data_IF_113021829000
#
_entry.id   IF_113021829000
#
_cell.length_a   1.000
_cell.length_b   1.000
_cell.length_c   1.000
_cell.angle_alpha   90.00
_cell.angle_beta   90.00
_cell.angle_gamma   90.00
#
_symmetry.space_group_name_H-M   'P 1'
#
loop_
_entity.id
_entity.type
_entity.pdbx_description
1 polymer ?
#
# COMPACT_ATOMS: atom_id res chain seq x y z
N UNK A 1 22.04 3.79 -11.04
CA UNK A 1 22.99 4.31 -12.13
C UNK A 1 22.56 4.38 -13.54
N UNK A 2 21.96 3.01 -13.97
CA UNK A 2 21.14 2.79 -14.96
C UNK A 2 20.79 3.97 -15.68
N UNK A 3 19.92 5.29 -15.28
CA UNK A 3 18.99 6.12 -16.06
C UNK A 3 20.04 7.33 -16.59
N UNK A 4 21.34 7.93 -15.95
CA UNK A 4 22.13 9.04 -16.43
C UNK A 4 22.84 8.14 -17.71
N UNK A 5 23.38 6.86 -17.32
CA UNK A 5 24.09 6.27 -18.55
C UNK A 5 23.50 5.91 -19.87
N UNK A 6 22.20 5.72 -19.55
CA UNK A 6 21.08 5.12 -20.73
C UNK A 6 20.88 6.37 -21.68
N UNK A 7 20.86 7.90 -20.71
CA UNK A 7 20.55 9.11 -21.43
C UNK A 7 21.84 9.63 -21.58
N UNK A 8 22.43 9.18 -21.54
CA UNK A 8 24.12 9.64 -22.30
C UNK A 8 24.47 8.95 -23.38
N UNK A 9 24.37 7.70 -23.41
CA UNK A 9 24.52 7.06 -24.46
C UNK A 9 22.96 7.29 -25.65
N UNK A 10 22.18 7.05 -25.11
CA UNK A 10 20.64 7.26 -26.55
C UNK A 10 20.45 8.69 -26.64
N UNK A 11 20.57 9.68 -25.65
CA UNK A 11 19.73 10.76 -25.47
C UNK A 11 18.25 10.31 -25.08
N UNK A 12 17.57 11.38 -25.30
CA UNK A 12 15.85 11.34 -25.58
C UNK A 12 15.30 12.76 -25.72
N UNK A 13 13.89 12.09 -26.72
CA UNK A 13 13.31 13.74 -27.11
C UNK A 13 11.86 13.36 -26.31
N UNK A 14 11.73 12.45 -25.51
CA UNK A 14 10.39 12.14 -24.93
C UNK A 14 11.01 11.24 -23.69
N UNK A 15 10.92 12.49 -22.48
CA UNK A 15 11.13 11.82 -21.27
C UNK A 15 9.93 11.22 -20.32
N UNK A 16 9.34 10.57 -19.74
CA UNK A 16 8.41 9.71 -18.90
C UNK A 16 9.13 9.58 -17.45
N UNK A 17 8.41 10.28 -16.41
CA UNK A 17 9.19 9.82 -15.27
C UNK A 17 8.04 10.22 -14.10
N UNK A 18 8.23 10.16 -13.07
CA UNK A 18 7.80 10.29 -11.36
C UNK A 18 8.46 11.30 -11.12
N UNK A 19 7.84 12.21 -9.99
CA UNK A 19 8.45 13.33 -9.70
C UNK A 19 9.84 13.59 -8.43
N UNK A 20 9.76 12.36 -7.87
CA UNK A 20 10.89 12.19 -7.17
C UNK A 20 12.36 11.61 -7.95
N UNK A 21 12.01 10.83 -9.04
CA UNK A 21 12.87 10.52 -9.60
C UNK A 21 13.89 11.11 -10.30
N UNK A 22 12.64 12.36 -11.14
CA UNK A 22 12.86 13.12 -11.74
C UNK A 22 13.93 14.65 -10.95
N UNK A 23 13.58 14.77 -9.81
CA UNK A 23 14.47 15.52 -8.76
C UNK A 23 15.41 14.80 -8.47
N UNK A 24 15.50 13.68 -8.99
CA UNK A 24 16.72 12.87 -8.22
C UNK A 24 17.64 13.10 -9.23
N UNK A 25 17.32 13.29 -10.74
CA UNK A 25 18.30 13.58 -11.84
C UNK A 25 18.60 14.62 -12.27
N UNK A 26 17.72 15.84 -11.55
CA UNK A 26 18.05 16.98 -11.59
C UNK A 26 19.20 17.53 -10.52
N UNK A 27 19.27 16.93 -9.24
CA UNK A 27 20.08 17.20 -8.24
C UNK A 27 21.61 16.73 -8.23
N UNK A 28 21.57 15.36 -9.02
CA UNK A 28 22.33 14.86 -9.07
C UNK A 28 23.77 15.50 -10.28
N UNK A 29 24.32 15.82 -9.32
CA UNK A 29 25.65 16.53 -10.39
C UNK A 29 26.70 15.75 -10.57
N UNK A 30 26.75 15.23 -11.43
CA UNK A 30 27.73 14.18 -12.33
C UNK A 30 28.38 14.98 -13.10
N UNK A 31 29.80 15.53 -13.05
CA UNK A 31 30.54 15.88 -13.80
C UNK A 31 30.71 16.19 -14.87
N UNK A 32 30.22 15.15 -15.66
CA UNK A 32 30.49 14.59 -16.95
C UNK A 32 28.58 14.51 -17.74
N UNK A 33 28.01 14.74 -16.80
CA UNK A 33 26.37 15.28 -17.46
C UNK A 33 25.24 15.73 -16.96
N UNK A 34 25.30 17.08 -16.78
CA UNK A 34 23.97 17.70 -16.36
C UNK A 34 22.57 17.68 -16.97
N UNK A 35 22.02 16.95 -16.68
CA UNK A 35 20.55 16.90 -17.23
C UNK A 35 19.88 17.94 -17.05
N UNK A 36 19.78 19.16 -16.05
CA UNK A 36 18.80 20.20 -16.36
C UNK A 36 19.29 21.13 -17.01
N UNK A 37 20.78 21.39 -17.65
CA UNK A 37 20.84 21.90 -18.49
C UNK A 37 20.59 21.44 -19.65
N UNK A 38 20.09 20.00 -20.24
CA UNK A 38 19.47 19.55 -21.56
C UNK A 38 17.94 19.58 -21.41
N UNK A 39 17.52 20.06 -20.26
CA UNK A 39 15.94 20.48 -20.54
C UNK A 39 15.35 21.93 -20.72
N UNK A 40 17.12 22.91 -20.97
CA UNK A 40 16.09 24.17 -21.08
C UNK A 40 15.94 24.19 -22.79
N UNK A 41 15.87 23.53 -23.33
CA UNK A 41 15.18 23.60 -24.85
C UNK A 41 13.70 22.62 -25.02
N UNK A 42 13.17 21.86 -23.55
CA UNK A 42 12.49 21.87 -23.48
C UNK A 42 11.18 22.49 -24.09
N UNK A 43 10.12 22.16 -24.88
CA UNK A 43 8.96 22.85 -25.55
C UNK A 43 7.58 22.40 -25.10
N UNK A 44 7.26 21.04 -24.59
CA UNK A 44 6.70 20.68 -23.44
C UNK A 44 6.44 19.88 -22.73
N UNK A 45 5.61 20.00 -21.89
CA UNK A 45 5.05 19.45 -20.95
C UNK A 45 3.85 18.96 -19.96
N UNK A 46 3.70 17.83 -19.97
CA UNK A 46 2.68 16.84 -19.85
C UNK A 46 2.67 16.67 -17.95
N UNK A 47 1.60 16.83 -17.47
CA UNK A 47 1.48 16.67 -16.05
C UNK A 47 -0.08 15.69 -15.96
N UNK A 48 0.58 14.77 -15.92
CA UNK A 48 -0.95 13.88 -16.00
C UNK A 48 -0.96 13.20 -14.47
N UNK A 49 -2.76 12.69 -14.23
CA UNK A 49 -2.90 12.43 -12.68
C UNK A 49 -2.88 13.23 -11.96
N UNK A 50 -2.96 15.05 -11.98
CA UNK A 50 -2.37 16.58 -11.64
C UNK A 50 -3.08 16.47 -10.19
N UNK A 51 -4.17 15.95 -9.64
CA UNK A 51 -4.67 15.21 -8.39
C UNK A 51 -3.85 14.62 -7.19
N UNK A 52 -3.17 13.21 -7.96
CA UNK A 52 -2.09 12.99 -7.72
C UNK A 52 -1.03 13.23 -7.17
N UNK A 53 -0.11 14.40 -8.14
CA UNK A 53 0.97 15.32 -7.93
C UNK A 53 0.71 16.01 -6.76
N UNK A 54 -0.28 16.36 -6.41
CA UNK A 54 -0.26 17.77 -5.23
C UNK A 54 -0.49 16.92 -3.75
N UNK A 55 -1.35 16.20 -3.93
CA UNK A 55 -2.46 14.98 -2.31
C UNK A 55 -1.16 14.39 -2.14
N UNK A 56 0.12 13.81 -2.69
CA UNK A 56 0.58 12.66 -1.91
C UNK A 56 1.96 13.26 -1.38
N UNK A 57 1.72 15.08 -1.70
CA UNK A 57 2.89 15.62 -0.91
C UNK A 57 4.69 15.96 -2.00
N UNK A 58 3.90 15.37 -3.53
CA UNK A 58 5.02 15.67 -4.47
C UNK A 58 4.75 17.67 -4.96
N UNK A 59 3.87 17.97 -4.44
CA UNK A 59 4.32 19.69 -3.83
C UNK A 59 5.48 19.83 -4.61
N UNK A 60 6.38 19.85 -3.37
CA UNK A 60 7.64 20.34 -3.44
C UNK A 60 8.31 19.92 -3.97
N UNK A 61 8.58 18.22 -4.85
CA UNK A 61 9.36 17.74 -5.74
C UNK A 61 8.95 18.30 -7.35
N UNK A 62 7.01 18.82 -7.94
CA UNK A 62 6.53 19.82 -8.60
C UNK A 62 7.80 21.37 -8.67
N UNK A 63 7.41 21.81 -7.68
CA UNK A 63 8.13 23.19 -7.87
C UNK A 63 9.00 23.13 -8.34
N UNK A 64 9.90 22.30 -7.33
CA UNK A 64 11.35 22.00 -7.90
C UNK A 64 11.46 21.95 -9.72
N UNK A 65 10.66 20.91 -9.69
CA UNK A 65 10.93 20.46 -11.05
C UNK A 65 10.53 21.42 -12.29
N UNK A 66 9.45 22.42 -11.97
CA UNK A 66 9.32 23.31 -12.34
C UNK A 66 9.70 24.88 -12.36
N UNK A 67 10.83 24.68 -10.99
CA UNK A 67 12.01 25.46 -11.92
C UNK A 67 13.31 25.65 -12.45
N UNK A 68 13.33 24.31 -12.67
CA UNK A 68 14.56 23.60 -13.53
C UNK A 68 13.76 23.91 -14.82
N UNK A 69 12.72 23.67 -15.06
CA UNK A 69 12.61 23.83 -16.51
C UNK A 69 12.44 25.06 -16.56
N UNK A 70 12.63 25.87 -18.44
CA UNK A 70 12.42 26.87 -18.80
C UNK A 70 10.95 27.74 -18.93
N UNK A 71 10.41 28.72 -18.66
CA UNK A 71 8.94 29.35 -18.60
C UNK A 71 8.32 29.34 -19.95
N UNK A 72 9.37 29.66 -21.00
CA UNK A 72 8.47 29.68 -22.04
C UNK A 72 8.29 27.90 -22.78
N UNK A 73 7.20 27.54 -22.72
CA UNK A 73 6.89 25.92 -22.76
C UNK A 73 5.21 26.05 -23.12
N UNK A 74 4.64 25.17 -23.59
CA UNK A 74 3.62 24.67 -23.66
C UNK A 74 3.47 23.62 -22.77
N UNK A 75 2.36 23.91 -21.84
CA UNK A 75 1.71 22.80 -20.16
C UNK A 75 0.73 22.51 -20.77
N UNK A 76 0.69 21.07 -20.63
CA UNK A 76 -0.94 19.91 -20.54
C UNK A 76 -1.34 19.87 -19.94
N UNK A 77 -2.04 19.75 -18.50
CA UNK A 77 -2.42 19.50 -17.93
C UNK A 77 -3.62 18.74 -17.93
N UNK A 78 -3.53 17.27 -17.33
CA UNK A 78 -4.98 16.35 -17.46
C UNK A 78 -5.06 15.49 -15.66
N UNK A 79 -6.69 15.21 -15.96
CA UNK A 79 -6.86 14.79 -14.69
C UNK A 79 -8.19 14.39 -14.72
N UNK A 80 -8.29 12.77 -14.04
CA UNK A 80 -9.88 12.73 -14.27
C UNK A 80 -10.98 13.42 -13.30
N UNK A 81 -9.80 14.11 -11.96
CA UNK A 81 -11.00 14.45 -11.18
C UNK A 81 -10.24 16.25 -11.40
N UNK A 82 -11.64 17.58 -10.75
CA UNK A 82 -11.26 18.51 -10.55
C UNK A 82 -11.24 18.73 -9.31
N UNK A 83 -10.19 18.72 -8.28
CA UNK A 83 -9.71 19.35 -6.92
C UNK A 83 -9.80 20.63 -7.02
N UNK A 84 -9.68 21.64 -5.57
CA UNK A 84 -8.91 22.72 -5.60
C UNK A 84 -7.72 22.82 -5.90
N UNK A 85 -6.73 22.01 -5.20
CA UNK A 85 -5.44 21.75 -5.09
C UNK A 85 -5.20 21.90 -6.64
N UNK A 86 -5.74 20.80 -7.71
CA UNK A 86 -5.49 21.01 -8.91
C UNK A 86 -5.77 22.44 -10.13
N UNK A 87 -6.79 23.31 -9.27
CA UNK A 87 -6.61 24.84 -9.66
C UNK A 87 -5.66 25.71 -9.30
N UNK A 88 -5.43 25.30 -8.12
CA UNK A 88 -3.97 25.85 -7.69
C UNK A 88 -2.49 25.42 -8.27
N UNK A 89 -2.64 24.27 -8.75
CA UNK A 89 -1.74 23.81 -9.71
C UNK A 89 -1.34 24.89 -10.84
N UNK A 90 -2.86 24.13 -11.41
CA UNK A 90 -3.21 25.63 -12.62
C UNK A 90 -2.84 26.71 -12.81
N UNK A 91 -2.74 27.47 -12.06
CA UNK A 91 -2.58 28.71 -11.41
C UNK A 91 -0.82 29.60 -11.33
N UNK A 92 -0.17 28.02 -10.56
CA UNK A 92 1.54 28.00 -10.24
C UNK A 92 1.49 27.38 -11.39
N UNK A 93 1.48 26.99 -12.49
CA UNK A 93 2.63 26.04 -13.43
C UNK A 93 1.83 26.52 -14.53
N UNK A 94 0.69 26.94 -15.27
CA UNK A 94 0.26 27.23 -16.46
C UNK A 94 -0.11 28.65 -17.14
N UNK A 95 0.40 28.99 -18.12
CA UNK A 95 0.21 30.75 -18.93
C UNK A 95 -1.21 29.98 -19.64
N UNK A 96 -1.59 31.59 -19.28
CA UNK A 96 -3.30 31.61 -19.78
C UNK A 96 -3.76 30.43 -20.42
N UNK A 97 -3.94 29.68 -19.13
CA UNK A 97 -4.70 28.58 -19.77
C UNK A 97 -6.29 28.40 -20.40
N UNK A 98 -6.44 27.07 -21.32
CA UNK A 98 -7.64 26.73 -21.42
C UNK A 98 -8.37 25.87 -21.04
N UNK A 99 -9.12 25.77 -20.52
CA UNK A 99 -10.02 24.66 -19.67
C UNK A 99 -10.91 23.67 -20.62
N UNK A 100 -10.69 22.58 -21.27
CA UNK A 100 -11.52 22.11 -21.67
C UNK A 100 -12.00 20.71 -20.44
N UNK A 101 -13.52 20.75 -20.75
CA UNK A 101 -13.68 20.01 -19.40
C UNK A 101 -15.24 19.18 -20.90
N UNK A 102 -14.83 18.17 -20.65
CA UNK A 102 -15.39 16.73 -21.20
C UNK A 102 -16.56 16.68 -20.16
N UNK A 103 -17.75 16.60 -20.06
CA UNK A 103 -18.59 16.48 -19.49
C UNK A 103 -19.83 15.49 -20.51
N UNK A 104 -19.95 13.73 -19.64
CA UNK A 104 -20.73 13.36 -20.08
C UNK A 104 -22.22 13.62 -20.27
N UNK A 105 -23.15 13.44 -21.66
CA UNK A 105 -24.21 13.51 -21.70
C UNK A 105 -24.87 13.60 -20.30
N UNK A 106 -26.11 14.24 -19.96
CA UNK A 106 -26.60 14.22 -18.97
C UNK A 106 -27.60 12.55 -19.10
N UNK A 107 -27.97 12.31 -18.14
CA UNK A 107 -28.90 11.01 -18.11
C UNK A 107 -29.96 11.51 -17.85
N UNK A 108 -31.48 11.07 -18.11
CA UNK A 108 -32.67 11.33 -17.93
C UNK A 108 -32.97 12.37 -16.85
N UNK A 109 -32.31 11.90 -15.55
CA UNK A 109 -32.36 12.44 -14.17
C UNK A 109 -31.57 13.86 -13.72
N UNK A 110 -30.96 14.24 -14.99
CA UNK A 110 -30.66 15.61 -14.73
C UNK A 110 -29.31 15.79 -13.42
N UNK A 111 -28.56 14.63 -13.14
CA UNK A 111 -27.60 14.43 -12.35
C UNK A 111 -26.03 14.57 -13.23
N UNK A 112 -24.87 15.06 -13.37
CA UNK A 112 -23.91 14.97 -13.75
C UNK A 112 -23.00 14.20 -13.37
N UNK A 113 -22.95 12.87 -13.64
CA UNK A 113 -21.77 11.58 -13.44
C UNK A 113 -20.40 11.74 -13.88
N UNK A 114 -19.39 11.60 -12.64
CA UNK A 114 -17.84 11.82 -12.71
C UNK A 114 -17.38 10.41 -13.55
N UNK A 115 -18.14 8.95 -13.07
CA UNK A 115 -17.92 7.64 -13.21
C UNK A 115 -18.12 7.53 -15.24
N UNK A 116 -17.85 6.50 -16.01
CA UNK A 116 -17.86 5.99 -17.37
C UNK A 116 -19.57 5.44 -16.98
N UNK A 117 -20.30 5.63 -18.31
CA UNK A 117 -21.91 5.81 -18.72
C UNK A 117 -21.90 3.96 -18.69
N UNK A 118 -21.00 3.43 -18.47
CA UNK A 118 -21.06 2.02 -18.87
C UNK A 118 -20.54 1.37 -17.46
N UNK A 119 -20.48 1.98 -16.36
CA UNK A 119 -19.52 1.56 -15.21
C UNK A 119 -21.32 1.62 -14.45
N UNK A 120 -21.40 0.15 -13.91
CA UNK A 120 -22.51 -0.08 -12.88
C UNK A 120 -22.08 0.15 -11.22
N UNK A 121 -22.31 0.93 -10.49
CA UNK A 121 -21.58 1.09 -9.34
C UNK A 121 -22.72 0.35 -8.26
N UNK A 122 -22.11 -0.53 -7.44
CA UNK A 122 -23.12 -1.59 -6.45
C UNK A 122 -22.27 -0.68 -4.79
N UNK A 123 -23.39 -1.41 -4.07
CA UNK A 123 -22.57 -1.70 -2.89
C UNK A 123 -23.20 -2.61 -2.05
N UNK A 124 -22.54 -3.13 -0.85
CA UNK A 124 -23.04 -4.07 0.51
C UNK A 124 -22.58 -3.46 1.47
N UNK A 125 -23.99 -3.56 2.31
CA UNK A 125 -23.94 -3.39 3.83
C UNK A 125 -23.05 -4.78 4.64
N UNK A 126 -22.37 -5.24 5.03
CA UNK A 126 -21.82 -6.16 5.40
C UNK A 126 -21.19 -5.86 6.54
N UNK A 127 -21.37 -6.99 7.77
CA UNK A 127 -21.06 -6.53 9.06
C UNK A 127 -19.23 -7.11 9.14
N UNK A 128 -18.13 -6.64 9.61
CA UNK A 128 -16.90 -6.95 9.66
C UNK A 128 -16.73 -7.74 9.82
N UNK A 129 -16.78 -9.36 10.64
CA UNK A 129 -16.60 -10.75 10.45
C UNK A 129 -16.97 -11.10 8.92
N UNK A 130 -17.95 -11.00 8.37
CA UNK A 130 -18.63 -11.59 7.18
C UNK A 130 -18.05 -10.63 6.15
N UNK A 131 -17.29 -10.20 5.85
CA UNK A 131 -16.90 -9.72 5.22
C UNK A 131 -16.01 -10.23 4.24
N UNK A 132 -14.85 -11.27 4.84
CA UNK A 132 -14.26 -12.13 3.81
C UNK A 132 -15.04 -13.65 3.56
N UNK A 133 -16.24 -14.02 4.01
CA UNK A 133 -16.93 -15.10 3.52
C UNK A 133 -17.80 -14.62 2.24
N UNK A 134 -17.92 -13.26 2.35
CA UNK A 134 -19.13 -12.49 1.49
C UNK A 134 -18.00 -12.50 0.16
N UNK A 135 -16.59 -11.78 0.13
CA UNK A 135 -16.13 -11.88 -0.68
C UNK A 135 -15.31 -12.60 -1.54
N UNK A 136 -15.09 -14.12 -0.47
CA UNK A 136 -14.54 -15.51 -1.36
C UNK A 136 -16.36 -16.12 -2.27
N UNK A 137 -17.26 -16.05 -1.57
CA UNK A 137 -18.84 -16.36 -2.31
C UNK A 137 -18.63 -15.36 -3.28
N UNK A 138 -18.71 -14.53 -3.50
CA UNK A 138 -18.96 -13.45 -4.71
C UNK A 138 -17.67 -14.08 -5.80
N UNK A 139 -16.43 -14.19 -5.35
CA UNK A 139 -15.19 -14.42 -5.96
C UNK A 139 -15.68 -15.82 -7.13
N UNK A 140 -16.23 -16.97 -5.94
CA UNK A 140 -16.15 -18.14 -6.43
C UNK A 140 -17.50 -17.97 -7.77
N UNK A 141 -19.15 -17.61 -7.75
CA UNK A 141 -19.99 -17.14 -8.15
C UNK A 141 -19.62 -16.82 -9.34
N UNK A 142 -18.66 -15.99 -9.37
CA UNK A 142 -17.94 -14.78 -10.93
C UNK A 142 -16.22 -15.43 -11.19
N UNK A 143 -16.42 -17.33 -11.04
CA UNK A 143 -14.95 -17.44 -11.03
C UNK A 143 -14.11 -17.34 -12.66
N UNK A 144 -15.47 -17.29 -13.30
CA UNK A 144 -14.73 -17.22 -14.95
C UNK A 144 -14.65 -15.64 -15.38
N UNK A 145 -14.78 -14.88 -14.30
CA UNK A 145 -14.19 -13.16 -14.56
C UNK A 145 -13.30 -12.64 -14.28
N UNK A 146 -12.88 -11.70 -14.72
CA UNK A 146 -11.51 -10.97 -14.14
C UNK A 146 -12.10 -9.92 -13.42
N UNK A 147 -10.99 -9.66 -12.48
CA UNK A 147 -11.59 -9.06 -10.92
C UNK A 147 -10.46 -8.89 -10.83
N UNK A 148 -10.24 -7.21 -10.04
CA UNK A 148 -9.34 -6.44 -9.03
C UNK A 148 -10.21 -5.78 -7.61
N UNK A 149 -9.41 -6.57 -6.73
CA UNK A 149 -9.65 -6.29 -5.73
C UNK A 149 -9.17 -5.43 -4.73
N UNK A 150 -9.40 -4.50 -3.99
CA UNK A 150 -8.66 -3.03 -3.39
C UNK A 150 -8.89 -3.17 -1.84
N UNK A 151 -7.59 -3.59 -1.43
CA UNK A 151 -7.32 -3.31 0.10
C UNK A 151 -6.96 -1.91 0.05
N UNK A 152 -7.09 -1.19 1.68
CA UNK A 152 -6.43 -0.14 2.03
C UNK A 152 -4.68 -0.38 2.27
N UNK A 153 -4.28 -1.55 2.32
CA UNK A 153 -2.70 -1.64 3.11
C UNK A 153 -2.20 -2.63 2.22
N UNK A 154 -0.78 -2.45 2.40
CA UNK A 154 -0.11 -3.23 1.69
C UNK A 154 -0.02 -5.00 2.37
N UNK A 155 0.10 -4.77 3.86
CA UNK A 155 -0.54 -5.74 4.53
C UNK A 155 -1.32 -6.48 4.78
N UNK A 156 -2.47 -5.74 4.21
CA UNK A 156 -3.78 -6.59 3.81
C UNK A 156 -3.70 -7.69 2.73
N UNK A 157 -3.41 -6.63 1.56
CA UNK A 157 -3.38 -7.27 -0.02
C UNK A 157 -1.77 -8.99 0.17
N UNK A 158 -0.80 -8.33 1.11
CA UNK A 158 -0.14 -9.78 1.65
C UNK A 158 -0.64 -11.02 2.47
N UNK A 159 -1.76 -10.24 3.47
CA UNK A 159 -2.57 -11.76 3.89
C UNK A 159 -3.85 -11.98 3.53
N UNK A 160 -4.88 -11.50 2.82
CA UNK A 160 -6.07 -11.71 1.93
C UNK A 160 -5.77 -12.26 0.83
N UNK A 161 -4.22 -12.07 0.14
CA UNK A 161 -3.62 -12.84 -1.13
C UNK A 161 -3.46 -14.09 -0.68
N UNK A 162 -2.76 -14.51 0.73
CA UNK A 162 -2.35 -15.84 1.17
C UNK A 162 -3.25 -16.85 1.17
N UNK A 163 -4.62 -15.63 1.57
CA UNK A 163 -5.79 -16.60 1.99
C UNK A 163 -6.65 -17.09 0.93
N UNK A 164 -6.76 -16.04 -0.14
CA UNK A 164 -7.62 -16.25 -1.17
C UNK A 164 -6.79 -17.65 -1.98
N UNK A 165 -5.83 -17.35 -2.25
CA UNK A 165 -4.99 -18.51 -3.01
C UNK A 165 -5.25 -19.78 -2.88
N UNK A 166 -5.57 -19.90 -1.13
CA UNK A 166 -6.03 -21.19 -0.46
C UNK A 166 -7.61 -21.52 -0.80
N UNK A 167 -8.55 -20.42 -0.80
CA UNK A 167 -10.25 -20.47 -0.92
C UNK A 167 -10.31 -20.94 -2.16
N UNK A 168 -9.97 -20.22 -3.49
CA UNK A 168 -10.17 -19.77 -4.90
C UNK A 168 -9.34 -21.00 -5.29
N UNK A 169 -9.33 -22.14 -5.42
CA UNK A 169 -8.48 -23.26 -5.93
C UNK A 169 -8.53 -23.35 -7.30
N UNK A 170 -9.54 -23.09 -7.83
CA UNK A 170 -9.83 -23.13 -9.30
C UNK A 170 -9.43 -21.24 -9.97
N UNK A 171 -9.08 -20.34 -9.36
CA UNK A 171 -9.37 -19.26 -9.65
C UNK A 171 -7.93 -18.82 -9.67
N UNK A 172 -6.97 -17.93 -10.82
CA UNK A 172 -5.75 -17.74 -10.75
C UNK A 172 -5.83 -16.53 -9.68
N UNK A 173 -4.89 -16.11 -8.59
CA UNK A 173 -5.01 -15.71 -7.69
C UNK A 173 -3.81 -14.68 -7.18
N UNK A 174 -3.30 -13.37 -7.65
CA UNK A 174 -1.86 -12.58 -7.92
C UNK A 174 -2.18 -11.54 -7.55
N UNK A 175 -0.99 -10.89 -6.93
CA UNK A 175 -1.05 -9.74 -5.87
C UNK A 175 -0.40 -8.36 -6.47
N UNK A 176 -0.52 -6.97 -6.33
CA UNK A 176 0.58 -5.79 -6.42
C UNK A 176 0.51 -4.98 -4.90
N UNK A 177 1.45 -4.78 -4.55
CA UNK A 177 1.22 -3.29 -3.69
C UNK A 177 2.55 -2.51 -3.55
N UNK A 178 2.68 -1.50 -3.50
CA UNK A 178 3.76 -0.35 -3.72
C UNK A 178 5.35 -0.87 -2.95
N UNK A 179 5.05 -1.87 -2.19
CA UNK A 179 6.28 -2.64 -1.44
C UNK A 179 7.15 -3.32 -2.30
N UNK A 180 6.35 -3.77 -3.67
CA UNK A 180 7.08 -4.77 -4.26
C UNK A 180 8.03 -4.23 -5.22
N UNK A 181 9.00 -4.36 -5.48
CA UNK A 181 10.11 -3.60 -6.23
C UNK A 181 10.55 -4.78 -7.79
N UNK A 182 10.69 -6.05 -7.55
CA UNK A 182 11.19 -6.31 -8.66
C UNK A 182 10.52 -7.40 -9.35
N UNK A 183 9.61 -7.67 -8.83
CA UNK A 183 8.41 -8.45 -9.35
C UNK A 183 7.22 -8.02 -10.09
N UNK A 184 7.05 -6.87 -9.40
CA UNK A 184 5.63 -5.85 -9.74
C UNK A 184 5.41 -5.62 -11.47
N UNK A 185 6.25 -5.30 -11.67
CA UNK A 185 6.16 -5.78 -14.05
C UNK A 185 5.78 -6.97 -14.55
N UNK A 186 6.19 -7.99 -14.05
CA UNK A 186 5.93 -9.62 -14.49
C UNK A 186 4.12 -9.66 -14.02
N UNK A 187 4.03 -9.17 -12.85
CA UNK A 187 3.27 -9.82 -12.35
C UNK A 187 1.55 -8.90 -12.94
N UNK A 188 1.91 -7.88 -12.96
CA UNK A 188 1.40 -7.16 -14.39
C UNK A 188 1.17 -7.34 -15.47
N UNK A 189 2.40 -7.70 -16.42
CA UNK A 189 2.46 -7.94 -17.65
C UNK A 189 1.33 -9.45 -17.75
N UNK A 190 1.47 -10.33 -16.66
CA UNK A 190 0.76 -11.25 -16.68
C UNK A 190 -0.86 -11.29 -16.59
N UNK A 191 -1.15 -10.12 -15.64
CA UNK A 191 -2.82 -9.98 -15.49
C UNK A 191 -3.29 -9.30 -16.52
N UNK A 192 -2.64 -8.40 -17.32
CA UNK A 192 -2.92 -8.01 -18.86
C UNK A 192 -2.91 -8.98 -19.72
N UNK A 193 -2.85 -10.04 -19.35
CA UNK A 193 -2.95 -11.12 -20.64
C UNK A 193 -3.79 -12.32 -20.35
N UNK A 194 -4.07 -11.95 -18.90
CA UNK A 194 -5.10 -13.21 -18.24
C UNK A 194 -6.67 -12.47 -18.79
N UNK A 195 -7.54 -13.45 -19.20
CA UNK A 195 -8.74 -13.87 -19.65
C UNK A 195 -9.55 -13.76 -18.20
N UNK A 196 -9.20 -14.39 -17.15
CA UNK A 196 -10.01 -14.62 -15.76
C UNK A 196 -8.91 -14.63 -14.42
N UNK A 197 -9.45 -14.12 -13.57
CA UNK A 197 -8.66 -14.38 -12.30
C UNK A 197 -8.80 -13.15 -11.94
N UNK A 198 -8.14 -13.17 -10.66
CA UNK A 198 -8.15 -11.91 -9.38
C UNK A 198 -6.81 -11.32 -9.54
N UNK A 199 -7.17 -10.03 -9.35
CA UNK A 199 -5.86 -9.15 -9.15
C UNK A 199 -6.09 -8.74 -7.59
N UNK A 200 -5.41 -8.31 -6.38
CA UNK A 200 -5.71 -8.18 -5.13
C UNK A 200 -4.35 -7.07 -5.23
N UNK A 201 -4.85 -6.10 -5.08
CA UNK A 201 -4.38 -5.03 -4.96
C UNK A 201 -4.37 -3.62 -4.20
N UNK A 202 -3.36 -2.66 -3.94
CA UNK A 202 -3.88 -1.21 -2.96
C UNK A 202 -3.78 -0.07 -4.30
N UNK A 203 -4.02 1.16 -3.86
CA UNK A 203 -3.69 2.17 -4.60
C UNK A 203 -2.90 2.35 -5.87
N UNK A 204 -1.92 1.73 -5.17
CA UNK A 204 -0.98 1.85 -6.86
C UNK A 204 -1.26 1.19 -7.85
N UNK A 205 -2.48 0.90 -8.17
CA UNK A 205 -3.15 -0.03 -9.25
C UNK A 205 -4.44 0.75 -9.44
N UNK A 206 -4.36 2.12 -8.51
CA UNK A 206 -6.46 2.75 -8.89
C UNK A 206 -5.96 3.85 -10.15
N UNK A 207 -4.23 4.25 -10.17
CA UNK A 207 -4.27 5.21 -11.55
C UNK A 207 -3.24 4.88 -12.68
N UNK A 208 -4.07 5.61 -13.87
CA UNK A 208 -2.82 5.35 -15.21
C UNK A 208 -2.25 3.93 -15.37
N UNK A 209 -2.94 3.41 -14.67
CA UNK A 209 -2.85 1.32 -15.55
C UNK A 209 -4.17 1.25 -16.27
N UNK A 210 -3.50 1.12 -17.53
CA UNK A 210 -4.93 0.35 -18.12
C UNK A 210 -4.79 -0.85 -18.34
N UNK A 211 -5.72 -1.62 -18.18
CA UNK A 211 -5.91 -2.91 -17.79
C UNK A 211 -7.17 -2.94 -18.68
N UNK A 212 -6.96 -3.98 -19.75
CA UNK A 212 -8.35 -5.01 -20.21
C UNK A 212 -8.80 -5.29 -20.06
N UNK A 213 -10.49 -5.75 -20.22
CA UNK A 213 -11.93 -6.67 -20.07
C UNK A 213 -11.44 -6.93 -18.13
N UNK A 214 -11.17 -5.85 -17.51
CA UNK A 214 -11.59 -5.86 -15.69
C UNK A 214 -13.33 -6.22 -15.90
N UNK A 215 -14.08 -7.41 -15.48
CA UNK A 215 -15.15 -7.36 -15.28
C UNK A 215 -15.51 -6.71 -13.75
N UNK A 216 -14.70 -6.74 -12.34
CA UNK A 216 -15.29 -6.17 -12.04
C UNK A 216 -14.05 -5.72 -10.91
N UNK A 217 -14.50 -4.57 -10.40
CA UNK A 217 -13.88 -3.83 -9.20
C UNK A 217 -14.49 -3.99 -8.12
N UNK A 218 -14.39 -4.69 -6.97
CA UNK A 218 -13.94 -4.78 -5.88
C UNK A 218 -13.44 -4.65 -5.06
N UNK A 219 -13.82 -3.21 -4.25
CA UNK A 219 -13.31 -2.48 -3.01
C UNK A 219 -13.71 -2.90 -1.34
N UNK A 220 -12.99 -3.99 -1.19
CA UNK A 220 -13.19 -4.63 0.56
C UNK A 220 -13.53 -3.63 1.32
N UNK A 221 -12.12 -2.37 1.15
CA UNK A 221 -12.28 -0.92 2.06
C UNK A 221 -12.71 0.01 1.46
N UNK A 222 -13.11 0.69 2.20
CA UNK A 222 -13.49 2.35 1.63
C UNK A 222 -12.53 2.95 1.45
N UNK A 223 -11.93 3.44 -0.11
CA UNK A 223 -10.96 4.26 -0.67
C UNK A 223 -10.81 5.31 0.17
N UNK A 224 -9.72 5.46 0.50
CA UNK A 224 -8.76 7.01 1.66
C UNK A 224 -9.55 8.07 1.05
N UNK A 225 -9.68 8.16 -0.15
CA UNK A 225 -10.29 9.38 -0.30
C UNK A 225 -11.27 9.45 -1.90
N UNK A 226 -12.04 10.40 -1.62
CA UNK A 226 -13.28 10.24 -2.34
C UNK A 226 -12.74 10.39 -4.45
N UNK A 227 -11.74 10.84 -4.31
CA UNK A 227 -11.49 11.02 -5.74
C UNK A 227 -10.79 9.82 -5.81
N UNK A 228 -9.88 8.91 -5.26
CA UNK A 228 -9.69 7.61 -4.67
C UNK A 228 -10.55 6.57 -5.11
N UNK A 229 -11.72 6.72 -5.11
CA UNK A 229 -13.02 5.77 -5.51
C UNK A 229 -13.26 5.72 -6.98
N UNK A 230 -13.07 7.43 -7.62
CA UNK A 230 -13.17 7.16 -9.17
C UNK A 230 -12.43 6.74 -9.70
N UNK A 231 -10.97 6.68 -9.45
CA UNK A 231 -9.94 6.01 -10.10
C UNK A 231 -9.94 4.38 -9.55
N UNK A 232 -10.50 4.07 -8.70
CA UNK A 232 -10.31 2.64 -8.36
C UNK A 232 -11.40 2.19 -9.45
N UNK A 233 -12.88 2.50 -9.33
CA UNK A 233 -14.23 2.40 -10.04
C UNK A 233 -13.61 2.05 -11.81
N UNK A 234 -13.16 3.28 -11.83
CA UNK A 234 -12.65 3.62 -13.53
C UNK A 234 -11.50 2.48 -13.93
N UNK A 235 -11.15 1.39 -13.37
CA UNK A 235 -10.15 0.43 -13.90
C UNK A 235 -11.03 -0.76 -14.87
N UNK A 236 -12.43 -0.17 -14.69
CA UNK A 236 -13.47 -1.49 -15.37
C UNK A 236 -14.37 -0.22 -16.50
N UNK A 237 -15.16 -0.96 -16.90
CA UNK A 237 -15.89 0.01 -17.97
C UNK A 237 -15.00 1.14 -19.10
N UNK A 238 -13.75 0.33 -19.64
CA UNK A 238 -12.91 1.22 -20.38
C UNK A 238 -12.71 0.60 -22.30
N UNK A 239 -13.00 1.48 -22.64
CA UNK A 239 -12.79 0.99 -24.14
C UNK A 239 -14.17 0.75 -24.82
N UNK A 240 -15.41 1.28 -24.32
CA UNK A 240 -17.05 0.44 -24.55
C UNK A 240 -16.88 -0.62 -23.95
N UNK A 241 -16.18 -1.00 -23.62
CA UNK A 241 -16.96 -2.46 -22.30
C UNK A 241 -17.85 -1.48 -21.45
N UNK A 242 -18.52 -2.99 -20.84
CA UNK A 242 -19.35 -2.74 -19.76
C UNK A 242 -18.41 -2.85 -18.44
N UNK A 243 -18.82 -2.70 -17.12
CA UNK A 243 -18.13 -3.04 -15.99
C UNK A 243 -18.31 -2.52 -14.70
N UNK A 244 -18.17 -3.30 -13.55
CA UNK A 244 -18.85 -3.12 -12.68
C UNK A 244 -18.15 -3.05 -10.86
N UNK A 245 -18.34 -2.10 -10.16
CA UNK A 245 -17.80 -1.75 -9.27
C UNK A 245 -18.71 -2.34 -7.59
N UNK A 246 -17.90 -2.57 -7.14
CA UNK A 246 -18.65 -3.35 -5.63
C UNK A 246 -17.89 -2.53 -4.67
N UNK A 247 -18.64 -1.60 -3.74
CA UNK A 247 -18.21 -1.47 -2.33
C UNK A 247 -18.86 -1.84 -1.31
N UNK A 248 -17.69 -2.80 -0.39
CA UNK A 248 -18.31 -2.94 0.93
C UNK A 248 -18.08 -2.25 2.09
N UNK A 249 -19.08 -2.28 2.67
CA UNK A 249 -19.66 -0.79 3.84
C UNK A 249 -19.92 -1.71 5.02
N UNK A 250 -19.28 -1.61 5.99
CA UNK A 250 -20.07 -1.51 7.40
C UNK A 250 -20.98 -0.80 7.53
N UNK A 251 -21.70 -0.89 8.63
CA UNK A 251 -23.01 -0.47 8.83
C UNK A 251 -22.86 0.40 9.56
N UNK A 252 -21.80 1.15 10.00
CA UNK A 252 -20.99 2.02 10.76
C UNK A 252 -20.76 3.01 9.77
N UNK A 253 -20.84 3.09 8.35
CA UNK A 253 -20.26 3.51 7.18
C UNK A 253 -21.28 4.18 6.16
N UNK A 254 -22.35 3.72 6.66
CA UNK A 254 -23.53 4.18 5.35
C UNK A 254 -23.28 5.89 4.71
N UNK A 255 -23.19 6.62 5.97
CA UNK A 255 -22.88 8.13 5.98
C UNK A 255 -22.16 8.36 4.72
N UNK A 256 -21.06 7.10 4.45
CA UNK A 256 -19.89 7.07 3.13
C UNK A 256 -20.99 7.65 1.72
N UNK A 257 -21.76 6.54 1.67
CA UNK A 257 -22.32 6.66 0.52
C UNK A 257 -23.34 7.98 0.04
N UNK A 258 -23.66 8.54 1.25
CA UNK A 258 -24.03 9.99 0.61
C UNK A 258 -23.42 11.45 0.60
N UNK A 259 -21.76 10.63 1.53
CA UNK A 259 -20.51 11.82 0.76
C UNK A 259 -19.98 11.45 -0.41
N UNK A 260 -20.25 10.12 -0.77
CA UNK A 260 -20.03 10.05 -2.37
C UNK A 260 -20.74 11.31 -3.36
N UNK A 261 -22.23 10.78 -3.17
CA UNK A 261 -23.03 11.34 -3.84
C UNK A 261 -22.85 12.92 -3.95
N UNK A 262 -22.66 13.74 -3.00
CA UNK A 262 -22.16 14.96 -2.60
C UNK A 262 -21.44 15.25 -3.27
N UNK A 263 -20.39 14.97 -3.05
CA UNK A 263 -19.26 15.38 -3.41
C UNK A 263 -18.32 14.84 -4.40
N UNK A 264 -18.63 13.88 -4.97
CA UNK A 264 -18.32 13.38 -6.41
C UNK A 264 -19.60 12.96 -7.81
N UNK A 265 -20.54 13.10 -6.61
CA UNK A 265 -22.16 13.12 -7.78
C UNK A 265 -21.92 11.51 -8.27
N UNK A 266 -21.75 10.31 -7.27
CA UNK A 266 -21.54 9.16 -7.96
C UNK A 266 -22.72 8.61 -6.92
N UNK A 267 -23.45 7.81 -7.78
CA UNK A 267 -24.24 7.33 -7.15
C UNK A 267 -24.36 5.52 -6.88
N UNK A 268 -24.14 4.62 -5.95
CA UNK A 268 -24.38 3.24 -5.84
C UNK A 268 -25.72 2.47 -5.38
N UNK A 269 -26.03 1.80 -6.30
CA UNK A 269 -27.24 0.76 -6.32
C UNK A 269 -27.04 -0.27 -5.00
N UNK A 270 -27.83 -0.44 -4.07
CA UNK A 270 -27.60 -1.55 -3.30
C UNK A 270 -27.70 -2.74 -4.02
N UNK A 271 -26.80 -3.78 -3.29
CA UNK A 271 -26.82 -5.19 -4.12
C UNK A 271 -27.38 -6.12 -2.93
N UNK A 272 -27.69 -6.82 -3.09
CA UNK A 272 -28.14 -8.22 -2.05
C UNK A 272 -26.94 -8.83 -1.62
N UNK A 273 -26.51 -9.31 -0.39
CA UNK A 273 -25.18 -9.76 0.17
C UNK A 273 -25.89 -11.42 -0.49
N UNK A 274 -24.89 -12.00 -1.59
CA UNK A 274 -25.04 -13.38 -1.68
C UNK A 274 -25.43 -14.23 -0.80
N UNK A 275 -26.16 -15.39 -0.44
CA UNK A 275 -26.13 -16.28 0.31
C UNK A 275 -24.96 -16.58 0.81
N UNK A 276 -23.91 -16.49 2.27
CA UNK A 276 -23.13 -17.13 2.13
C UNK A 276 -23.26 -18.75 3.03
N UNK A 277 -22.42 -19.39 1.72
CA UNK A 277 -22.42 -20.62 1.97
C UNK A 277 -21.31 -21.41 2.83
N UNK A 278 -19.56 -20.33 3.11
CA UNK A 278 -19.02 -21.12 3.23
C UNK A 278 -18.41 -20.74 4.44
N UNK A 279 -17.85 -21.40 5.48
CA UNK A 279 -17.27 -20.90 6.93
C UNK A 279 -15.87 -20.99 6.43
N UNK A 280 -15.49 -19.54 5.99
CA UNK A 280 -14.16 -19.23 5.39
C UNK A 280 -13.21 -19.26 6.70
N UNK A 281 -13.96 -17.94 7.32
CA UNK A 281 -13.07 -17.72 8.98
C UNK A 281 -12.56 -18.97 9.35
N UNK A 282 -13.30 -20.02 9.56
CA UNK A 282 -12.58 -21.59 10.42
C UNK A 282 -11.75 -21.90 9.89
N UNK A 283 -11.71 -22.24 8.05
CA UNK A 283 -11.01 -22.67 7.38
C UNK A 283 -9.80 -21.99 8.01
N UNK A 284 -9.73 -20.48 7.72
CA UNK A 284 -8.21 -19.44 7.63
C UNK A 284 -7.69 -19.40 9.35
N UNK A 285 -8.64 -19.58 10.47
CA UNK A 285 -8.39 -20.03 11.80
C UNK A 285 -7.40 -21.33 11.76
N UNK A 286 -7.99 -22.69 10.93
CA UNK A 286 -7.48 -23.83 11.18
C UNK A 286 -5.62 -23.59 10.05
N UNK A 287 -5.86 -22.80 9.31
CA UNK A 287 -4.37 -22.44 8.44
C UNK A 287 -3.46 -21.59 9.45
N UNK A 288 -4.25 -20.59 10.09
CA UNK A 288 -3.22 -19.70 10.81
C UNK A 288 -2.56 -20.49 12.03
N UNK A 289 -3.20 -21.81 12.69
CA UNK A 289 -2.71 -22.44 13.52
C UNK A 289 -1.68 -23.28 12.69
N UNK A 290 -1.69 -23.88 11.84
CA UNK A 290 -0.38 -24.42 10.76
C UNK A 290 0.48 -23.78 10.13
N UNK A 291 0.28 -22.81 10.05
CA UNK A 291 1.85 -21.82 9.44
C UNK A 291 1.28 -20.56 10.35
N UNK A 292 2.47 -20.34 10.93
CA UNK A 292 3.03 -19.03 11.59
C UNK A 292 2.74 -17.83 10.69
N UNK A 293 3.25 -18.07 9.73
CA UNK A 293 3.51 -16.84 8.43
C UNK A 293 2.32 -16.15 8.46
N UNK A 294 0.84 -17.32 7.92
CA UNK A 294 -0.38 -17.10 7.90
C UNK A 294 -0.69 -15.81 9.14
N UNK A 295 -0.23 -16.63 10.71
CA UNK A 295 -0.95 -15.71 11.62
C UNK A 295 -0.36 -14.24 11.92
N UNK A 296 1.04 -14.22 11.29
CA UNK A 296 1.98 -13.13 11.55
C UNK A 296 1.08 -11.75 10.69
N UNK A 297 1.04 -12.49 9.36
CA UNK A 297 0.56 -11.94 8.44
C UNK A 297 -0.76 -11.20 8.55
N UNK A 298 -1.78 -12.09 9.31
CA UNK A 298 -2.92 -11.44 9.97
C UNK A 298 -2.95 -10.61 10.18
N UNK A 299 -1.75 -10.92 11.92
CA UNK A 299 -2.05 -9.50 13.18
C UNK A 299 -1.21 -8.48 12.40
N UNK A 300 -0.45 -8.51 11.61
CA UNK A 300 0.07 -7.34 10.87
C UNK A 300 -1.23 -6.45 10.28
N UNK A 301 -1.81 -7.24 9.30
CA UNK A 301 -2.73 -6.59 8.03
C UNK A 301 -3.91 -6.14 9.17
N UNK A 302 -4.35 -6.30 10.51
CA UNK A 302 -5.32 -6.09 11.31
C UNK A 302 -5.07 -4.86 11.79
N UNK A 303 -3.41 -4.42 12.38
CA UNK A 303 -2.96 -3.91 12.92
C UNK A 303 -3.04 -2.55 11.58
N UNK A 304 -2.21 -2.66 10.32
CA UNK A 304 -2.16 -1.84 9.81
C UNK A 304 -3.60 -0.99 9.25
N UNK A 305 -4.66 -2.09 9.38
CA UNK A 305 -5.88 -1.17 8.75
C UNK A 305 -6.73 -0.72 9.98
N UNK A 306 -6.64 -0.84 11.17
CA UNK A 306 -6.91 -0.03 11.96
C UNK A 306 -6.26 1.36 11.50
N UNK A 307 -5.02 1.37 11.79
CA UNK A 307 -4.09 2.66 11.27
C UNK A 307 -4.21 3.37 10.34
N UNK A 308 -4.72 2.85 9.28
CA UNK A 308 -4.85 3.41 7.78
C UNK A 308 -7.01 3.87 7.85
N UNK A 309 -7.54 3.17 8.53
CA UNK A 309 -8.78 3.69 9.27
C UNK A 309 -8.80 5.20 9.96
N UNK A 310 -8.19 4.80 10.93
CA UNK A 310 -7.57 6.40 11.69
C UNK A 310 -7.18 7.41 10.93
N UNK A 311 -6.50 7.65 9.99
CA UNK A 311 -5.83 7.98 8.94
C UNK A 311 -6.70 8.39 7.80
N UNK A 312 -7.71 8.21 7.81
CA UNK A 312 -8.90 7.99 6.72
C UNK A 312 -9.03 9.77 6.39
N UNK A 313 -8.86 10.20 5.07
CA UNK A 313 -9.42 11.58 4.75
C UNK A 313 -10.99 11.50 5.32
N UNK A 314 -11.96 11.11 5.40
CA UNK A 314 -13.20 11.27 5.70
C UNK A 314 -12.74 10.46 7.40
N UNK A 315 -12.14 11.35 8.21
CA UNK A 315 -11.92 10.94 9.67
C UNK A 315 -13.15 11.01 10.56
N UNK A 316 -14.51 11.80 9.89
CA UNK A 316 -15.56 12.18 10.50
C UNK A 316 -16.55 11.50 10.39
N UNK A 317 -16.11 10.27 9.42
CA UNK A 317 -17.48 8.98 8.68
C UNK A 317 -16.84 8.25 9.48
N UNK A 318 -15.51 8.05 9.19
CA UNK A 318 -14.80 6.79 9.54
C UNK A 318 -14.04 6.75 10.96
N UNK A 319 -15.10 6.93 12.02
CA UNK A 319 -14.38 6.73 13.49
C UNK A 319 -14.46 5.53 13.97
N UNK A 320 -12.80 5.49 14.44
CA UNK A 320 -12.69 4.41 15.58
C UNK A 320 -13.58 3.98 16.59
N UNK A 321 -14.16 5.13 17.11
CA UNK A 321 -14.78 4.50 18.55
C UNK A 321 -16.19 3.40 17.43
N UNK A 322 -16.67 4.02 16.94
CA UNK A 322 -17.89 3.13 16.13
C UNK A 322 -17.54 1.40 15.27
N UNK A 323 -15.88 1.44 15.23
CA UNK A 323 -15.75 0.31 15.15
C UNK A 323 -15.86 -0.84 16.06
N UNK A 324 -16.34 -2.07 15.44
CA UNK A 324 -16.30 -3.08 16.59
C UNK A 324 -15.25 -4.00 15.98
N UNK A 325 -14.30 -3.83 17.31
CA UNK A 325 -12.86 -4.93 17.15
C UNK A 325 -13.25 -5.81 17.08
N UNK A 326 -13.99 -6.73 18.03
CA UNK A 326 -14.08 -7.71 17.86
C UNK A 326 -14.63 -8.27 16.94
N UNK A 327 -15.39 -8.29 16.22
CA UNK A 327 -15.86 -8.65 14.61
C UNK A 327 -15.22 -8.45 13.78
N UNK A 328 -13.78 -7.43 13.58
CA UNK A 328 -13.37 -6.97 12.94
C UNK A 328 -12.23 -7.89 12.89
N UNK A 329 -11.78 -7.99 14.17
CA UNK A 329 -10.77 -8.81 14.95
C UNK A 329 -11.26 -10.66 14.04
N UNK A 330 -12.30 -10.89 14.48
CA UNK A 330 -12.91 -12.56 13.69
C UNK A 330 -13.02 -12.41 11.55
N UNK A 331 -13.39 -11.26 11.37
CA UNK A 331 -13.25 -11.01 10.19
C UNK A 331 -11.47 -10.85 9.35
N UNK A 332 -10.73 -11.14 10.00
CA UNK A 332 -9.66 -10.65 9.90
C UNK A 332 -8.65 -12.17 10.30
N UNK A 333 -10.06 -13.33 11.01
CA UNK A 333 -9.51 -14.60 11.48
C UNK A 333 -8.40 -14.82 12.19
N UNK A 334 -7.97 -13.63 13.60
CA UNK A 334 -7.13 -13.58 14.31
C UNK A 334 -7.59 -15.12 15.29
N UNK A 335 -6.25 -15.89 15.63
CA UNK A 335 -6.52 -16.55 16.72
C UNK A 335 -5.90 -16.17 17.98
N UNK A 336 -5.73 -14.61 18.57
CA UNK A 336 -5.59 -13.65 19.36
C UNK A 336 -5.87 -12.11 18.71
N UNK A 337 -6.26 -11.62 19.98
CA UNK A 337 -5.78 -10.28 19.94
C UNK A 337 -4.46 -9.27 19.79
N UNK A 338 -4.41 -8.50 18.93
CA UNK A 338 -2.74 -8.00 19.10
C UNK A 338 -2.72 -6.92 19.95
N UNK A 339 -1.76 -6.70 20.58
CA UNK A 339 -1.13 -5.33 21.54
C UNK A 339 -1.08 -4.13 20.56
N UNK A 340 -2.10 -3.12 20.78
CA UNK A 340 -2.09 -2.20 19.97
C UNK A 340 -2.03 -0.76 21.02
N UNK A 341 -1.96 0.81 21.08
CA UNK A 341 -1.86 1.56 21.70
C UNK A 341 -3.86 1.97 21.85
N UNK A 342 -3.96 1.86 20.07
CA UNK A 342 -6.02 2.41 20.03
C UNK A 342 -6.61 0.81 19.99
N UNK A 343 -6.46 -0.03 20.94
CA UNK A 343 -6.99 -1.12 21.74
C UNK A 343 -6.92 -1.00 23.49
N UNK A 344 -5.69 -0.19 24.01
CA UNK A 344 -6.27 0.23 24.97
C UNK A 344 -7.13 0.69 25.77
N UNK A 345 -7.75 -0.16 26.58
CA UNK A 345 -9.09 0.50 27.39
C UNK A 345 -10.32 0.30 27.04
N UNK A 346 -10.23 -0.61 25.67
CA UNK A 346 -11.35 -0.53 24.76
C UNK A 346 -11.89 -2.28 25.33
N UNK A 347 -13.17 -2.20 25.67
CA UNK A 347 -13.78 -3.63 25.87
C UNK A 347 -13.68 -4.53 24.28
N UNK A 348 -13.07 -5.89 24.49
CA UNK A 348 -12.84 -6.50 23.56
C UNK A 348 -14.25 -7.60 23.56
N UNK A 349 -15.17 -6.96 23.90
CA UNK A 349 -16.35 -7.96 24.75
C UNK A 349 -17.07 -8.72 23.29
N UNK A 350 -17.15 -9.96 23.37
CA UNK A 350 -17.34 -10.72 22.11
C UNK A 350 -16.29 -11.80 20.93
N UNK A 351 -15.35 -11.09 21.44
CA UNK A 351 -13.98 -12.11 20.47
C UNK A 351 -13.43 -13.49 21.32
N UNK A 352 -13.79 -14.06 20.68
CA UNK A 352 -13.63 -15.78 21.02
C UNK A 352 -12.21 -16.39 20.87
N UNK A 353 -11.14 -16.09 22.13
CA UNK A 353 -9.81 -16.17 22.09
C UNK A 353 -9.79 -17.66 21.74
N UNK A 354 -9.15 -17.78 20.46
CA UNK A 354 -8.58 -19.26 20.51
C UNK A 354 -7.71 -19.85 21.62
N UNK A 355 -7.46 -21.14 22.09
CA UNK A 355 -6.90 -21.72 23.50
C UNK A 355 -5.54 -22.15 22.97
N UNK A 356 -5.40 -21.85 21.54
CA UNK A 356 -4.02 -22.43 21.06
C UNK A 356 -2.94 -21.25 21.44
N UNK A 357 -1.87 -22.01 22.11
CA UNK A 357 -0.06 -21.36 22.51
C UNK A 357 0.43 -21.02 20.91
N UNK A 358 0.16 -19.57 20.88
CA UNK A 358 0.58 -18.89 19.59
C UNK A 358 2.04 -18.96 19.57
N UNK A 359 2.51 -18.99 20.66
CA UNK A 359 4.37 -19.23 20.82
C UNK A 359 5.15 -20.38 20.06
N UNK A 360 3.95 -21.61 20.06
CA UNK A 360 4.36 -23.00 19.33
C UNK A 360 3.78 -22.90 18.01
N UNK A 361 3.50 -22.17 17.32
CA UNK A 361 2.92 -22.44 15.86
C UNK A 361 4.22 -22.41 14.88
N UNK A 362 4.68 -23.17 14.37
CA UNK A 362 5.86 -23.15 13.42
C UNK A 362 5.58 -22.98 11.96
N UNK A 363 6.17 -22.46 11.35
CA UNK A 363 6.64 -21.83 10.05
C UNK A 363 6.29 -23.08 9.36
N UNK A 364 5.26 -23.46 8.26
CA UNK A 364 5.17 -24.17 7.55
C UNK A 364 6.59 -24.63 6.35
N UNK A 365 7.10 -23.07 6.19
CA UNK A 365 8.63 -22.98 5.45
C UNK A 365 9.67 -23.78 6.87
N UNK A 366 10.28 -25.09 6.32
CA UNK A 366 11.55 -25.13 6.95
C UNK A 366 12.95 -24.37 7.24
N UNK A 367 12.59 -23.54 6.45
CA UNK A 367 14.24 -22.82 6.37
C UNK A 367 13.91 -21.63 7.45
N UNK A 368 12.63 -21.16 7.09
CA UNK A 368 11.98 -20.01 8.39
C UNK A 368 12.17 -20.56 9.53
N UNK A 369 11.47 -21.78 9.77
CA UNK A 369 11.19 -22.45 10.69
C UNK A 369 12.77 -22.50 11.86
N UNK A 370 13.61 -22.89 11.10
CA UNK A 370 15.44 -23.42 11.44
C UNK A 370 15.82 -21.83 12.03
N UNK A 371 15.83 -20.82 11.14
CA UNK A 371 16.30 -19.45 11.49
C UNK A 371 15.13 -19.28 12.63
N UNK A 372 14.12 -19.49 12.83
CA UNK A 372 13.21 -18.87 14.27
C UNK A 372 13.92 -19.68 15.33
N UNK A 373 14.21 -21.13 14.95
CA UNK A 373 14.64 -21.58 16.20
C UNK A 373 16.21 -21.28 17.01
N UNK A 374 16.49 -21.08 15.68
CA UNK A 374 18.32 -20.34 16.56
C UNK A 374 17.95 -19.26 16.88
N UNK A 375 17.23 -17.67 16.35
CA UNK A 375 17.05 -16.98 17.71
C UNK A 375 16.38 -16.99 18.75
N UNK A 376 15.46 -18.22 18.86
CA UNK A 376 14.86 -18.49 20.27
C UNK A 376 16.18 -19.05 21.02
N UNK A 377 16.64 -19.75 20.69
CA UNK A 377 17.61 -20.58 21.40
C UNK A 377 18.87 -19.19 22.00
N UNK A 378 19.34 -18.25 20.81
CA UNK A 378 20.02 -17.15 20.88
C UNK A 378 19.28 -16.06 22.27
N UNK A 379 18.42 -15.97 22.31
CA UNK A 379 17.45 -15.37 23.23
C UNK A 379 17.36 -16.26 24.46
N UNK A 380 17.09 -17.22 24.42
CA UNK A 380 17.04 -18.37 25.74
C UNK A 380 18.57 -18.25 26.33
N UNK A 381 19.77 -18.22 25.42
CA UNK A 381 20.87 -18.20 26.12
C UNK A 381 21.44 -17.15 26.37
N UNK A 382 21.27 -15.93 26.16
CA UNK A 382 21.20 -14.77 26.50
C UNK A 382 20.48 -14.43 27.90
N UNK A 383 19.86 -15.37 28.32
CA UNK A 383 18.15 -14.95 29.01
C UNK A 383 18.89 -15.15 30.74
N UNK A 384 19.83 -15.03 31.27
CA UNK A 384 20.18 -14.56 32.85
C UNK A 384 20.98 -13.48 33.25
N UNK A 385 21.39 -12.50 32.18
CA UNK A 385 22.06 -11.67 32.33
C UNK A 385 21.79 -10.35 32.70
N UNK A 386 20.94 -10.25 32.27
CA UNK A 386 20.14 -8.59 32.15
C UNK A 386 20.57 -7.45 33.42
N UNK A 387 20.69 -7.89 34.79
CA UNK A 387 20.88 -6.99 36.12
C UNK A 387 22.67 -7.06 36.24
N UNK A 388 23.18 -7.89 35.75
CA UNK A 388 25.15 -7.98 36.15
C UNK A 388 25.70 -6.79 34.97
N UNK A 389 25.10 -6.78 33.78
CA UNK A 389 25.24 -6.32 32.79
C UNK A 389 25.38 -4.52 32.84
N UNK A 390 24.54 -4.32 33.91
CA UNK A 390 24.03 -2.73 34.05
C UNK A 390 25.44 -1.96 34.87
N UNK A 391 25.48 -3.13 35.85
CA UNK A 391 26.62 -2.56 37.07
C UNK A 391 27.97 -2.55 36.90
N UNK A 392 28.21 -3.48 35.47
CA UNK A 392 29.64 -3.68 34.80
C UNK A 392 30.32 -2.51 33.98
N UNK A 393 28.90 -1.92 33.44
CA UNK A 393 29.18 -1.22 32.88
C UNK A 393 29.32 0.31 33.00
N UNK A 394 29.05 0.70 34.18
CA UNK A 394 29.14 1.71 35.21
C UNK A 394 30.57 1.61 35.73
N UNK A 395 31.15 1.13 36.14
CA UNK A 395 32.46 1.13 36.25
C UNK A 395 33.98 1.17 34.69
N UNK A 396 33.54 0.80 33.78
CA UNK A 396 34.37 0.60 32.71
C UNK A 396 33.68 1.80 31.75
N UNK A 397 33.29 2.68 32.11
CA UNK A 397 33.20 4.66 31.86
C UNK A 397 34.43 5.45 32.26
N UNK A 398 34.86 4.67 33.45
CA UNK A 398 36.01 5.81 33.83
C UNK A 398 37.89 5.57 33.34
N UNK A 399 37.88 4.85 32.55
CA UNK A 399 39.25 4.65 32.03
C UNK A 399 38.65 4.25 30.30
N UNK A 400 39.59 5.88 29.70
CA UNK A 400 39.46 6.12 28.40
C UNK A 400 40.00 4.93 27.38
N UNK A 401 39.87 5.20 25.92
CA UNK A 401 40.85 3.90 25.22
C UNK A 401 41.63 4.11 25.05
N UNK A 402 42.75 3.22 25.14
CA UNK A 402 43.82 2.50 24.25
C UNK A 402 43.46 2.21 23.08
N UNK A 403 43.79 2.30 21.54
CA UNK A 403 44.03 2.02 20.67
C UNK A 403 44.84 0.84 20.33
N UNK A 404 44.43 -0.45 20.18
CA UNK A 404 44.84 -1.76 19.54
C UNK A 404 44.57 -2.31 18.24
N UNK A 405 45.00 -2.68 16.81
CA UNK A 405 45.46 -2.48 15.73
C UNK A 405 44.61 -3.65 15.30
N UNK A 406 44.40 -4.41 13.97
CA UNK A 406 43.57 -5.07 13.32
C UNK A 406 44.36 -6.53 12.76
N UNK A 407 43.66 -7.77 12.88
CA UNK A 407 44.15 -8.90 11.87
C UNK A 407 43.28 -9.30 11.35
N UNK A 408 43.69 -9.62 10.51
CA UNK A 408 42.94 -10.37 8.99
C UNK A 408 42.31 -12.24 9.61
N UNK A 409 41.35 -12.81 9.06
CA UNK A 409 41.45 -14.16 8.09
C UNK A 409 40.39 -14.54 7.83
N UNK A 410 40.10 -14.19 5.97
CA UNK A 410 39.67 -15.93 5.93
C UNK A 410 38.20 -16.11 5.37
N UNK A 411 37.78 -15.98 4.22
CA UNK A 411 36.60 -16.09 3.29
C UNK A 411 36.43 -17.63 3.43
N UNK A 412 34.72 -18.01 3.39
CA UNK A 412 34.42 -19.34 2.82
C UNK A 412 33.06 -19.03 2.47
N UNK A 413 32.47 -19.27 1.63
CA UNK A 413 31.45 -19.37 0.85
C UNK A 413 31.09 -20.43 0.62
N UNK A 414 29.38 -20.31 0.47
CA UNK A 414 28.23 -21.10 0.31
C UNK A 414 27.03 -20.84 0.38
N UNK A 415 25.91 -20.20 -0.32
CA UNK A 415 24.73 -19.77 -0.88
C UNK A 415 23.75 -20.27 0.40
N UNK A 416 22.73 -19.15 0.23
CA UNK A 416 21.56 -18.53 0.35
C UNK A 416 21.21 -17.53 1.28
N UNK A 417 19.75 -17.01 0.24
CA UNK A 417 19.26 -15.92 0.11
C UNK A 417 19.78 -14.46 0.87
N UNK A 418 20.81 -13.49 -0.27
CA UNK A 418 21.68 -12.75 -0.19
C UNK A 418 20.69 -11.66 -0.11
N UNK A 419 20.68 -11.42 1.27
CA UNK A 419 20.93 -9.69 1.48
C UNK A 419 22.16 -9.58 1.48
N UNK A 420 22.19 -8.22 0.18
CA UNK A 420 23.71 -7.95 0.31
C UNK A 420 24.84 -7.89 1.45
N UNK A 421 25.76 -8.09 1.71
CA UNK A 421 26.48 -7.17 3.31
C UNK A 421 25.96 -6.02 3.72
N UNK A 422 25.73 -4.67 2.29
CA UNK A 422 25.19 -3.63 2.46
C UNK A 422 23.99 -3.50 3.31
N UNK A 423 22.92 -4.45 2.89
CA UNK A 423 21.92 -4.61 3.49
C UNK A 423 21.97 -4.96 4.93
N UNK A 424 22.77 -5.71 5.06
CA UNK A 424 22.99 -6.31 6.38
C UNK A 424 23.12 -5.21 7.19
N UNK A 425 24.67 -4.06 6.79
CA UNK A 425 24.86 -3.35 7.03
C UNK A 425 24.35 -2.29 7.31
N UNK A 426 23.32 -1.77 6.71
CA UNK A 426 21.96 -0.76 6.89
C UNK A 426 21.16 -1.05 7.67
N UNK A 427 20.93 -2.27 7.50
CA UNK A 427 19.65 -2.96 8.75
C UNK A 427 20.47 -3.15 10.15
N UNK A 428 21.62 -2.97 10.44
CA UNK A 428 22.60 -3.27 11.90
C UNK A 428 22.88 -1.62 12.17
N UNK A 429 22.89 -0.51 11.00
CA UNK A 429 22.95 0.91 11.33
C UNK A 429 21.48 1.47 11.59
N UNK A 430 20.59 0.65 11.11
CA UNK A 430 18.97 1.51 11.48
C UNK A 430 18.93 0.82 12.57
N UNK A 431 18.85 -0.03 13.50
CA UNK A 431 18.76 -0.55 14.55
C UNK A 431 20.09 0.05 15.70
N UNK A 432 21.27 0.54 15.20
CA UNK A 432 21.95 1.24 16.42
C UNK A 432 21.02 2.64 16.56
N UNK A 433 20.41 3.34 15.36
CA UNK A 433 19.99 4.49 15.28
C UNK A 433 18.71 4.48 16.44
N UNK A 434 17.61 3.60 16.58
CA UNK A 434 16.65 2.80 16.80
C UNK A 434 16.96 2.99 18.57
N UNK A 435 18.28 2.40 18.44
CA UNK A 435 18.73 1.49 19.63
C UNK A 435 19.24 3.62 20.63
N UNK A 436 20.06 3.97 19.91
CA UNK A 436 19.88 5.85 20.61
C UNK A 436 19.21 6.43 20.49
N UNK A 437 17.91 6.84 19.43
CA UNK A 437 16.59 7.27 19.99
C UNK A 437 16.11 6.60 21.03
N UNK A 438 15.87 5.41 21.18
CA UNK A 438 15.36 4.44 22.42
C UNK A 438 15.96 5.02 24.14
N UNK A 439 17.51 5.62 24.05
CA UNK A 439 17.95 5.85 24.97
C UNK A 439 18.38 7.38 25.01
N UNK A 440 17.82 8.15 24.69
CA UNK A 440 17.06 9.90 24.11
C UNK A 440 18.73 10.38 23.84
N UNK A 441 19.21 9.51 22.82
CA UNK A 441 20.87 10.14 22.52
C UNK A 441 21.04 10.95 21.33
N UNK A 442 19.93 10.59 20.35
CA UNK A 442 19.68 11.58 19.07
C UNK A 442 17.96 11.94 19.55
N UNK A 443 17.98 13.04 18.99
CA UNK A 443 16.04 13.68 19.18
C UNK A 443 15.25 13.09 18.24
N UNK A 444 14.19 13.29 17.93
CA UNK A 444 13.20 12.56 17.20
C UNK A 444 14.00 12.70 15.63
N UNK A 445 13.80 14.56 15.29
CA UNK A 445 14.13 14.88 14.20
C UNK A 445 15.44 14.42 13.86
N UNK A 446 16.45 14.77 14.62
CA UNK A 446 17.55 13.70 14.02
C UNK A 446 17.30 12.40 13.43
N UNK A 447 16.64 11.56 14.55
CA UNK A 447 16.32 10.29 13.75
C UNK A 447 15.37 10.18 12.57
N UNK A 448 14.51 10.98 12.53
CA UNK A 448 13.43 11.01 11.13
C UNK A 448 14.55 11.21 10.20
N UNK A 449 15.26 12.31 10.22
CA UNK A 449 16.20 12.71 9.15
C UNK A 449 17.16 11.72 8.71
N UNK A 450 17.70 10.81 9.30
CA UNK A 450 18.83 9.68 9.21
C UNK A 450 17.58 8.56 8.69
N UNK A 451 16.68 8.52 8.18
CA UNK A 451 15.61 7.32 8.14
C UNK A 451 14.98 8.18 6.41
N UNK A 452 15.35 9.84 6.33
CA UNK A 452 14.78 10.35 4.93
C UNK A 452 16.00 10.34 3.92
N UNK A 453 15.98 9.12 3.14
CA UNK A 453 16.69 9.40 2.10
C UNK A 453 15.63 8.28 1.04
#
# INVERSE_FOLDING_TARGET
MNDIENFKEKGANIVVTTPGRMVDMFERKDDTFNFAANTKSLEVLVLDEADRLLDMGFEKSVNTILSYLPKQRRTGLFSATQTKEVEDLIRAGLRNPVSVSVKEKQTSLGKSQRTPALLKNFYIMCEADKKLDLLVTFLQSHSKEKHMVFFSTCACVEYFSAILVQMLKNTAVISIHGKMKSKRQKIFDRFMTMETGVLVCTDVMARGVDIPDVHWVLQFDAPKSSSSFIHRCGRTARMGHEGKALLLLMPSEDSYLKFLELNQKVTLEKMDPPAIVNTVIEKVKKLATQDRAIYEKGVRAFVSFIQAYRKHECYLLFRIKDLDFAKLAEGFALLKMPYMPELRGKATIGFQQSSVDVKNIPYKNKAKEKHRQAKLKESKESGDNKDVAKKSRRQKMNKGPQRKDAKTRGKKRKTKEDYTNEDLDELAADARLIRKLKRKKITKEEFDEAFEV
#
